data_IF_933807654390
#
_entry.id   IF_933807654390
#
_cell.length_a   1.000
_cell.length_b   1.000
_cell.length_c   1.000
_cell.angle_alpha   90.00
_cell.angle_beta   90.00
_cell.angle_gamma   90.00
#
_symmetry.space_group_name_H-M   'P 1'
#
loop_
_entity.id
_entity.type
_entity.pdbx_description
1 polymer ?
#
# COMPACT_ATOMS: atom_id res chain seq x y z
N UNK A 1 16.93 -15.23 -0.14
CA UNK A 1 16.22 -14.49 0.38
C UNK A 1 14.85 -13.88 -0.07
N UNK A 2 14.58 -13.23 -1.54
CA UNK A 2 13.93 -13.13 -2.15
C UNK A 2 12.62 -14.39 -2.44
N UNK A 3 13.22 -15.25 -2.95
CA UNK A 3 12.46 -16.03 -3.52
C UNK A 3 11.37 -17.04 -2.18
N UNK A 4 11.91 -17.09 -0.57
CA UNK A 4 11.35 -17.18 0.14
C UNK A 4 10.63 -16.13 0.73
N UNK A 5 10.70 -14.80 0.51
CA UNK A 5 9.96 -13.89 0.63
C UNK A 5 8.50 -13.92 -0.07
N UNK A 6 8.88 -14.14 -1.34
CA UNK A 6 7.75 -14.15 -2.31
C UNK A 6 6.84 -15.55 -2.29
N UNK A 7 7.29 -16.45 -1.85
CA UNK A 7 6.66 -18.24 -1.34
C UNK A 7 5.50 -17.34 -0.46
N UNK A 8 6.12 -16.78 1.12
CA UNK A 8 5.46 -16.45 2.09
C UNK A 8 4.46 -15.23 1.71
N UNK A 9 4.65 -14.22 0.81
CA UNK A 9 3.77 -13.52 0.60
C UNK A 9 2.76 -13.94 -0.59
N UNK A 10 2.90 -15.11 -1.31
CA UNK A 10 2.20 -15.51 -2.54
C UNK A 10 1.01 -16.71 -1.31
N UNK A 11 1.39 -17.33 -0.24
CA UNK A 11 0.61 -17.62 1.27
C UNK A 11 -0.30 -16.47 1.69
N UNK A 12 0.46 -15.85 2.29
CA UNK A 12 -0.37 -15.15 3.03
C UNK A 12 -1.54 -14.20 1.92
N UNK A 13 -1.36 -13.82 0.76
CA UNK A 13 -2.81 -13.25 -0.27
C UNK A 13 -3.39 -14.12 -0.54
N UNK A 14 -3.33 -15.14 -0.26
CA UNK A 14 -4.30 -16.35 -0.15
C UNK A 14 -5.20 -16.35 0.78
N UNK A 15 -4.94 -15.99 1.95
CA UNK A 15 -5.85 -15.57 3.01
C UNK A 15 -6.12 -14.39 3.01
N UNK A 16 -5.61 -13.47 3.05
CA UNK A 16 -5.91 -11.96 2.59
C UNK A 16 -7.01 -11.50 1.90
N UNK A 17 -7.21 -12.42 0.63
CA UNK A 17 -8.62 -12.52 -0.25
C UNK A 17 -9.59 -13.27 0.19
N UNK A 18 -9.86 -13.73 1.84
CA UNK A 18 -10.62 -14.24 2.32
C UNK A 18 -10.92 -13.80 3.10
N UNK A 19 -10.65 -12.65 3.59
CA UNK A 19 -10.84 -12.03 4.94
C UNK A 19 -12.13 -10.93 4.88
N UNK A 20 -12.73 -11.13 5.91
CA UNK A 20 -14.03 -9.93 5.97
C UNK A 20 -13.52 -8.26 6.25
N UNK A 21 -13.59 -7.51 5.14
CA UNK A 21 -13.82 -6.43 5.23
C UNK A 21 -13.53 -5.35 6.72
N UNK A 22 -14.25 -5.93 7.29
CA UNK A 22 -14.07 -5.00 8.98
C UNK A 22 -12.84 -5.67 9.99
N UNK A 23 -12.21 -6.71 9.60
CA UNK A 23 -11.43 -7.36 9.95
C UNK A 23 -9.66 -6.51 9.41
N UNK A 24 -9.96 -6.44 7.86
CA UNK A 24 -8.95 -5.44 6.98
C UNK A 24 -8.93 -4.32 7.50
N UNK A 25 -10.15 -3.69 7.87
CA UNK A 25 -10.16 -2.32 8.70
C UNK A 25 -9.61 -2.01 10.08
N UNK A 26 -10.24 -2.92 10.71
CA UNK A 26 -9.36 -3.20 12.16
C UNK A 26 -7.78 -3.52 12.25
N UNK A 27 -7.29 -3.91 11.07
CA UNK A 27 -6.07 -4.17 10.92
C UNK A 27 -5.39 -2.92 10.38
N UNK A 28 -5.80 -1.88 10.02
CA UNK A 28 -5.61 -0.78 9.27
C UNK A 28 -5.62 0.11 10.47
N UNK A 29 -6.38 0.66 11.74
CA UNK A 29 -6.63 1.14 12.58
C UNK A 29 -5.75 0.93 13.92
N UNK A 30 -5.68 -0.33 14.11
CA UNK A 30 -4.34 -1.17 14.61
C UNK A 30 -3.15 -0.36 14.11
N UNK A 31 -2.48 -0.78 13.34
CA UNK A 31 -1.53 -0.07 12.49
C UNK A 31 -1.15 1.26 12.64
N UNK A 32 -2.16 2.16 12.42
CA UNK A 32 -2.41 3.78 12.63
C UNK A 32 -1.78 3.80 14.51
N UNK A 33 -2.30 3.23 15.37
CA UNK A 33 -2.39 3.28 16.36
C UNK A 33 -1.25 2.98 16.96
N UNK A 34 -0.17 1.28 16.60
CA UNK A 34 0.83 1.29 16.92
C UNK A 34 1.85 1.96 16.02
N UNK A 35 1.72 2.83 15.19
CA UNK A 35 2.44 3.96 14.26
C UNK A 35 2.81 5.10 15.31
N UNK A 36 1.42 5.58 15.73
CA UNK A 36 1.21 6.63 16.80
C UNK A 36 2.20 6.34 18.04
N UNK A 37 2.22 5.09 18.52
CA UNK A 37 2.42 4.44 19.61
C UNK A 37 4.61 4.61 19.52
N UNK A 38 4.58 4.13 18.36
CA UNK A 38 6.33 3.92 17.94
C UNK A 38 6.64 5.39 17.80
N UNK A 39 6.05 6.22 17.40
CA UNK A 39 6.39 7.82 16.71
C UNK A 39 7.45 8.15 17.48
N UNK A 40 8.10 8.27 18.74
CA UNK A 40 9.07 8.05 18.70
C UNK A 40 10.60 7.81 18.49
N UNK A 41 10.19 6.30 18.65
CA UNK A 41 11.42 5.07 17.98
C UNK A 41 11.46 5.55 16.95
N UNK A 42 10.83 5.84 15.36
CA UNK A 42 10.66 6.03 14.41
C UNK A 42 11.25 7.33 14.15
N UNK A 43 10.88 8.63 14.44
CA UNK A 43 11.77 10.05 14.42
C UNK A 43 13.11 10.05 14.51
N UNK A 44 13.20 8.92 15.78
CA UNK A 44 14.74 8.97 16.63
C UNK A 44 15.31 8.11 15.55
N UNK A 45 14.75 6.97 14.92
CA UNK A 45 15.53 6.31 13.65
C UNK A 45 15.71 7.02 12.18
N UNK A 46 14.68 8.18 12.24
CA UNK A 46 14.63 8.53 10.88
C UNK A 46 15.85 9.71 11.23
N UNK A 47 15.63 10.29 11.90
CA UNK A 47 17.03 11.51 12.16
C UNK A 47 18.52 10.66 12.28
N UNK A 48 18.93 9.63 12.22
CA UNK A 48 19.83 9.03 11.94
C UNK A 48 20.25 8.90 10.26
N UNK A 49 19.33 8.36 9.84
CA UNK A 49 18.88 8.06 8.27
C UNK A 49 19.07 9.17 7.50
N UNK A 50 18.78 10.63 7.86
CA UNK A 50 18.59 11.99 7.11
C UNK A 50 19.85 12.54 7.74
N UNK A 51 21.02 12.26 8.77
CA UNK A 51 22.10 12.60 8.89
C UNK A 51 23.33 11.72 8.33
N UNK A 52 22.84 10.39 8.33
CA UNK A 52 23.93 9.54 6.96
C UNK A 52 23.59 10.14 5.33
N UNK A 53 22.44 10.54 5.22
CA UNK A 53 21.70 11.09 3.61
C UNK A 53 22.69 12.72 3.38
N UNK A 54 22.69 12.89 4.42
CA UNK A 54 23.40 14.50 4.32
C UNK A 54 24.57 14.17 3.86
N UNK A 55 25.71 13.37 5.35
CA UNK A 55 26.78 12.92 4.91
C UNK A 55 27.14 12.59 3.83
N UNK A 56 26.24 11.00 3.09
CA UNK A 56 26.63 10.60 1.63
C UNK A 56 26.23 11.85 0.34
N UNK A 57 26.11 13.33 0.98
CA UNK A 57 26.08 14.31 -0.66
C UNK A 57 24.50 14.33 -1.12
N UNK A 58 23.51 13.44 -0.51
CA UNK A 58 22.27 13.54 -1.01
C UNK A 58 21.21 15.34 -0.92
N UNK A 59 20.75 15.56 -2.76
CA UNK A 59 20.74 17.07 -2.19
C UNK A 59 19.29 17.47 -1.45
N UNK A 60 19.11 18.13 -0.93
CA UNK A 60 18.11 18.91 -0.45
C UNK A 60 16.19 18.04 -0.75
N UNK A 61 16.21 18.11 -1.93
CA UNK A 61 14.87 17.38 -2.34
C UNK A 61 14.92 16.12 -2.38
N UNK A 62 15.99 15.12 -2.18
CA UNK A 62 16.20 14.10 -1.29
C UNK A 62 15.93 13.67 0.39
N UNK A 63 16.50 14.75 0.62
CA UNK A 63 16.77 14.74 2.48
C UNK A 63 14.84 15.43 2.43
N UNK A 64 14.25 16.20 1.53
CA UNK A 64 12.93 16.28 2.27
C UNK A 64 12.31 14.90 2.04
N UNK A 65 12.29 14.16 1.02
CA UNK A 65 11.69 13.24 1.12
C UNK A 65 11.84 12.09 1.79
N UNK A 66 12.91 12.12 2.45
CA UNK A 66 13.37 11.10 3.40
C UNK A 66 13.10 11.39 5.16
N UNK A 67 13.10 13.36 5.45
CA UNK A 67 12.59 13.35 6.39
C UNK A 67 11.47 13.10 6.99
N UNK A 68 10.88 12.36 7.79
CA UNK A 68 9.90 12.29 8.79
C UNK A 68 10.11 13.26 10.28
N UNK A 69 8.69 13.94 10.59
CA UNK A 69 8.14 14.99 11.92
C UNK A 69 6.84 14.20 12.10
N UNK A 70 6.82 15.27 13.32
CA UNK A 70 5.55 14.51 13.98
C UNK A 70 4.59 14.82 12.76
N UNK A 71 3.87 16.15 11.99
CA UNK A 71 2.92 16.43 11.21
C UNK A 71 3.32 15.36 9.90
N UNK A 72 4.04 14.88 9.27
CA UNK A 72 3.99 13.66 8.40
C UNK A 72 3.98 12.26 9.15
N UNK A 73 4.25 11.65 10.50
CA UNK A 73 3.28 10.95 11.40
C UNK A 73 1.80 11.15 11.60
N UNK A 74 1.68 12.38 11.42
CA UNK A 74 0.38 12.57 11.87
C UNK A 74 -0.53 12.01 10.51
N UNK A 75 -0.08 12.66 9.19
CA UNK A 75 -0.35 12.49 7.82
C UNK A 75 -0.41 10.86 7.94
N UNK A 76 0.17 10.24 7.83
CA UNK A 76 0.21 9.11 7.72
C UNK A 76 -0.75 7.91 8.53
N UNK A 77 -0.89 8.34 9.69
CA UNK A 77 -1.91 8.23 10.51
C UNK A 77 -3.60 8.25 9.77
N UNK A 78 -3.52 9.15 9.74
CA UNK A 78 -5.39 10.14 8.69
C UNK A 78 -4.99 9.52 7.74
N UNK A 79 -4.06 9.20 6.73
CA UNK A 79 -4.11 8.07 5.43
C UNK A 79 -4.59 6.91 5.87
N UNK A 80 -4.09 6.54 6.97
CA UNK A 80 -4.69 4.71 7.08
C UNK A 80 -6.24 4.94 8.08
N UNK A 81 -6.56 5.93 8.72
CA UNK A 81 -8.00 5.88 8.94
C UNK A 81 -8.56 6.27 7.44
N UNK A 82 -8.45 6.95 6.74
CA UNK A 82 -9.05 7.50 5.46
C UNK A 82 -9.50 6.19 4.98
N UNK A 83 -7.90 5.52 4.57
CA UNK A 83 -8.33 4.12 3.97
C UNK A 83 -9.58 3.44 4.34
N UNK A 84 -10.40 3.33 5.98
CA UNK A 84 -10.58 2.01 6.34
C UNK A 84 -12.42 2.87 5.78
N UNK A 85 -12.79 4.32 5.44
CA UNK A 85 -13.87 4.95 5.25
C UNK A 85 -13.95 4.89 3.91
N UNK A 86 -13.36 4.03 3.29
CA UNK A 86 -13.22 3.27 1.31
C UNK A 86 -13.83 1.99 1.57
N UNK A 87 -15.02 1.98 0.51
CA UNK A 87 -15.53 0.26 0.38
C UNK A 87 -14.69 -0.13 -0.49
N UNK A 88 -14.56 -1.55 0.26
CA UNK A 88 -13.83 -2.25 -0.07
C UNK A 88 -14.41 -2.95 -1.31
N UNK A 89 -13.28 -2.88 -2.35
CA UNK A 89 -14.01 -3.04 -3.88
C UNK A 89 -13.48 -4.99 -4.13
N UNK A 90 -13.34 -5.73 -2.53
CA UNK A 90 -13.16 -7.06 -3.25
C UNK A 90 -14.74 -7.83 -3.55
N UNK A 91 -14.90 -8.33 -4.33
CA UNK A 91 -16.02 -9.13 -4.32
C UNK A 91 -17.26 -8.28 -4.93
N UNK A 92 -17.03 -7.34 -5.60
CA UNK A 92 -18.03 -5.85 -5.94
C UNK A 92 -17.79 -6.41 -7.44
N UNK A 93 -19.32 -6.67 -7.71
CA UNK A 93 -19.71 -7.11 -9.07
C UNK A 93 -20.08 -5.69 -10.01
N UNK A 94 -20.21 -5.71 -10.96
CA UNK A 94 -20.23 -4.84 -12.36
C UNK A 94 -20.80 -5.50 -13.42
N UNK A 95 -21.03 -4.58 -14.86
CA UNK A 95 -21.42 -4.98 -15.86
C UNK A 95 -22.13 -6.16 -16.37
N UNK A 96 -23.80 -6.02 -15.55
CA UNK A 96 -24.37 -7.23 -15.63
C UNK A 96 -25.13 -7.21 -16.53
N UNK A 97 -25.06 -8.36 -17.70
CA UNK A 97 -25.76 -8.11 -19.02
C UNK A 97 -26.75 -10.02 -19.07
N UNK A 98 -27.76 -9.79 -19.59
CA UNK A 98 -28.40 -10.96 -19.44
C UNK A 98 -28.58 -11.34 -21.21
N UNK A 99 -27.86 -12.58 -21.21
CA UNK A 99 -28.55 -12.99 -22.21
C UNK A 99 -29.65 -13.59 -22.54
N UNK A 100 -30.09 -13.52 -23.99
CA UNK A 100 -31.49 -14.08 -24.43
C UNK A 100 -31.74 -15.55 -24.00
N UNK A 101 -30.45 -16.22 -23.98
CA UNK A 101 -30.86 -17.46 -23.10
C UNK A 101 -31.08 -17.77 -21.57
N UNK A 102 -31.18 -16.63 -21.35
CA UNK A 102 -31.43 -16.22 -19.68
C UNK A 102 -30.26 -16.33 -18.86
N UNK A 103 -29.20 -17.01 -19.44
CA UNK A 103 -28.03 -16.03 -18.67
C UNK A 103 -27.74 -15.32 -17.96
N UNK A 104 -27.50 -14.87 -16.95
CA UNK A 104 -26.97 -13.32 -16.85
C UNK A 104 -25.39 -13.55 -16.03
N UNK A 105 -24.50 -12.70 -17.18
CA UNK A 105 -23.00 -12.24 -17.04
C UNK A 105 -22.76 -11.14 -16.01
N UNK A 106 -21.92 -11.02 -15.23
CA UNK A 106 -21.42 -10.10 -14.19
C UNK A 106 -19.94 -10.14 -13.68
N UNK A 107 -19.36 -9.40 -14.08
CA UNK A 107 -17.65 -8.75 -13.96
C UNK A 107 -17.73 -8.74 -12.52
N UNK A 108 -16.79 -9.90 -11.85
CA UNK A 108 -16.27 -9.21 -10.04
C UNK A 108 -14.79 -9.04 -9.89
N UNK A 109 -14.84 -7.72 -8.62
CA UNK A 109 -13.90 -7.71 -8.71
C UNK A 109 -12.91 -8.45 -7.71
N UNK A 110 -11.17 -9.39 -8.54
CA UNK A 110 -10.48 -10.11 -7.68
C UNK A 110 -9.80 -9.62 -7.13
N UNK A 111 -8.90 -9.86 -6.38
CA UNK A 111 -7.48 -9.31 -5.70
C UNK A 111 -6.59 -9.45 -6.61
N UNK A 112 -5.14 -9.10 -7.11
CA UNK A 112 -4.68 -9.29 -8.12
C UNK A 112 -3.51 -10.42 -6.95
N UNK A 113 -3.52 -10.26 -5.79
CA UNK A 113 -2.27 -11.44 -5.35
C UNK A 113 -1.63 -10.62 -4.68
N UNK A 114 0.05 -11.01 -5.01
CA UNK A 114 1.15 -10.24 -4.76
C UNK A 114 1.42 -9.18 -5.60
N UNK A 115 2.09 -7.78 -5.40
CA UNK A 115 2.51 -7.39 -6.26
C UNK A 115 4.25 -6.95 -5.45
N UNK A 116 5.16 -7.16 -6.53
CA UNK A 116 6.61 -6.54 -5.68
C UNK A 116 6.76 -5.02 -6.14
N UNK A 117 7.17 -4.11 -5.48
CA UNK A 117 7.48 -2.50 -5.73
C UNK A 117 8.83 -2.38 -4.95
N UNK A 118 9.10 -1.79 -5.99
CA UNK A 118 10.37 -0.96 -6.19
C UNK A 118 10.49 -0.11 -5.96
N UNK A 119 11.24 0.91 -4.77
CA UNK A 119 11.14 1.95 -4.94
C UNK A 119 12.41 2.79 -3.73
N UNK A 120 12.85 3.63 -3.90
CA UNK A 120 13.90 4.63 -3.40
C UNK A 120 13.55 5.66 -2.68
N UNK A 121 14.37 6.24 -1.38
CA UNK A 121 13.99 7.70 -0.57
C UNK A 121 12.33 7.65 -0.87
N UNK A 122 11.12 7.15 -0.40
CA UNK A 122 9.75 7.57 -0.64
C UNK A 122 9.45 6.81 0.91
N UNK A 123 9.01 7.19 1.81
CA UNK A 123 8.41 6.60 3.03
C UNK A 123 7.11 6.92 2.67
N UNK A 124 6.48 7.64 2.14
CA UNK A 124 4.97 7.55 1.77
C UNK A 124 4.16 6.42 0.95
N UNK A 125 4.98 5.72 0.11
CA UNK A 125 4.98 4.58 -1.24
C UNK A 125 4.18 3.17 -0.54
N UNK A 126 4.71 2.86 0.93
CA UNK A 126 4.18 1.73 1.80
C UNK A 126 2.97 2.08 1.89
N UNK A 127 2.49 2.51 2.41
CA UNK A 127 1.46 3.14 2.45
C UNK A 127 0.02 3.25 1.67
N UNK A 128 0.43 3.47 -0.54
CA UNK A 128 -0.37 3.71 -1.17
C UNK A 128 -0.03 1.95 -1.86
N UNK A 129 1.11 1.62 -1.66
CA UNK A 129 1.11 -0.03 -2.20
C UNK A 129 0.02 -0.40 -1.40
N UNK A 130 0.25 -0.76 -0.25
CA UNK A 130 -1.15 -1.57 0.56
C UNK A 130 -2.84 -1.48 -0.06
N UNK A 131 -2.81 -0.72 -0.57
CA UNK A 131 -4.14 0.00 -1.08
C UNK A 131 -4.10 -0.59 -2.75
N UNK A 132 -3.31 -0.73 -3.64
CA UNK A 132 -3.12 -1.08 -5.05
C UNK A 132 -3.59 -2.62 -4.85
N UNK A 133 -3.80 -3.12 -4.00
CA UNK A 133 -4.62 -4.87 -4.02
C UNK A 133 -5.76 -3.89 -4.88
N UNK A 134 -6.49 -2.98 -4.80
CA UNK A 134 -7.83 -2.98 -4.98
C UNK A 134 -8.46 -1.85 -6.32
N UNK A 135 -7.65 -1.40 -7.27
CA UNK A 135 -8.26 -0.92 -8.11
C UNK A 135 -7.00 0.33 -8.22
N UNK A 136 -6.11 0.14 -9.83
CA UNK A 136 -5.59 1.02 -10.63
C UNK A 136 -4.65 0.29 -11.75
N UNK A 137 -5.11 0.30 -12.88
CA UNK A 137 -4.03 0.26 -14.32
C UNK A 137 -3.64 1.44 -14.57
N UNK A 138 -2.60 1.81 -13.86
CA UNK A 138 -1.40 3.00 -14.22
C UNK A 138 -0.23 2.30 -15.26
N UNK A 139 -0.65 2.20 -16.37
CA UNK A 139 0.20 1.84 -17.20
C UNK A 139 1.45 2.77 -17.15
N UNK A 140 2.56 2.43 -16.94
CA UNK A 140 3.92 3.08 -16.65
C UNK A 140 3.99 2.82 -18.14
N UNK A 141 4.09 3.59 -19.10
CA UNK A 141 4.76 3.49 -20.46
C UNK A 141 6.62 3.58 -20.46
N UNK A 142 6.71 2.79 -20.22
CA UNK A 142 8.28 2.30 -20.50
C UNK A 142 8.83 2.96 -21.99
N UNK A 143 9.49 4.29 -22.08
CA UNK A 143 9.60 4.43 -23.40
C UNK A 143 11.14 3.18 -23.87
N UNK A 144 10.15 2.69 -24.80
CA UNK A 144 10.74 2.01 -25.84
C UNK A 144 11.95 2.42 -26.83
N UNK A 145 13.29 2.45 -25.69
CA UNK A 145 14.92 2.55 -26.62
C UNK A 145 14.72 1.62 -28.02
N UNK A 146 14.31 2.83 -29.07
CA UNK A 146 15.04 2.09 -30.06
C UNK A 146 16.96 1.76 -30.22
#
# INVERSE_FOLDING_TARGET
MLIETGRRAKTASKILARIPTDLKNGTLLALAEALNGARAEVLAANALDVAEGRANGLSDALIDRLLLNDQRVDGLCADLRHLVELPDPVGAHFDETALPNGIRLHKQRVPLGVLGVIYESRPNVDRKSTRLNSSHSQQSRMPSSA
#
